data_IF_979817851213
#
_entry.id   IF_979817851213
#
_cell.length_a   1.000
_cell.length_b   1.000
_cell.length_c   1.000
_cell.angle_alpha   90.00
_cell.angle_beta   90.00
_cell.angle_gamma   90.00
#
_symmetry.space_group_name_H-M   'P 1'
#
loop_
_entity.id
_entity.type
_entity.pdbx_description
1 polymer ?
#
# COMPACT_ATOMS: atom_id res chain seq x y z
N UNK A 1 6.39 -0.05 23.70
CA UNK A 1 5.54 -0.47 22.40
C UNK A 1 4.49 0.27 22.25
N UNK A 2 4.63 1.05 21.02
CA UNK A 2 3.49 1.75 20.76
C UNK A 2 2.73 1.23 20.37
N UNK A 3 1.09 1.33 20.49
CA UNK A 3 0.21 0.61 20.15
C UNK A 3 -1.33 1.63 19.61
N UNK A 4 -0.69 2.66 19.13
CA UNK A 4 -1.54 3.85 18.80
C UNK A 4 -1.82 3.43 17.25
N UNK A 5 -1.54 2.63 16.59
CA UNK A 5 -1.91 2.35 15.17
C UNK A 5 -3.25 2.21 15.07
N UNK A 6 -3.93 2.46 13.97
CA UNK A 6 -5.05 2.47 13.91
C UNK A 6 -5.60 2.02 12.40
N UNK A 7 -5.98 0.72 12.17
CA UNK A 7 -6.03 0.62 10.27
C UNK A 7 -6.67 1.57 9.43
N UNK A 8 -6.22 2.17 8.52
CA UNK A 8 -6.85 2.90 7.89
C UNK A 8 -6.81 2.54 6.06
N UNK A 9 -8.01 2.40 5.48
CA UNK A 9 -8.03 1.48 4.40
C UNK A 9 -8.76 3.09 3.66
N UNK A 10 -8.27 3.12 2.62
CA UNK A 10 -8.39 3.84 1.54
C UNK A 10 -9.15 2.78 0.06
N UNK A 11 -10.70 3.33 -0.43
CA UNK A 11 -10.87 2.11 -1.32
C UNK A 11 -11.35 3.11 -2.85
N UNK A 12 -11.10 1.63 -3.58
CA UNK A 12 -10.74 2.73 -5.02
C UNK A 12 -11.96 3.12 -5.58
N UNK A 13 -12.05 3.90 -6.55
CA UNK A 13 -13.80 4.27 -7.12
C UNK A 13 -14.66 3.27 -7.45
N UNK A 14 -15.46 2.85 -7.41
CA UNK A 14 -16.42 2.05 -7.59
C UNK A 14 -15.87 0.76 -7.09
N UNK A 15 -15.27 0.60 -6.32
CA UNK A 15 -15.10 -0.51 -4.71
C UNK A 15 -14.37 -1.56 -5.03
N UNK A 16 -13.29 -1.60 -6.50
CA UNK A 16 -12.95 -2.85 -6.88
C UNK A 16 -11.87 -3.07 -5.60
N UNK A 17 -10.63 -2.53 -5.21
CA UNK A 17 -10.20 -2.68 -4.41
C UNK A 17 -9.99 -1.75 -2.82
N UNK A 18 -9.63 -2.00 -2.06
CA UNK A 18 -8.66 -1.60 -1.00
C UNK A 18 -7.66 -1.45 -0.71
N UNK A 19 -7.02 -0.67 -0.18
CA UNK A 19 -5.23 -0.83 0.19
C UNK A 19 -5.26 -0.17 1.40
N UNK A 20 -4.29 -0.55 2.24
CA UNK A 20 -3.68 0.32 3.21
C UNK A 20 -1.97 0.22 3.26
N UNK A 21 -1.70 0.92 4.58
CA UNK A 21 -0.26 0.79 4.83
C UNK A 21 0.43 0.55 5.97
N UNK A 22 1.66 -0.95 6.29
CA UNK A 22 2.12 -0.84 7.36
C UNK A 22 3.48 -0.99 7.49
N UNK A 23 3.98 -0.29 8.83
CA UNK A 23 5.59 -0.27 9.05
C UNK A 23 6.26 -1.13 9.44
N UNK A 24 5.48 -1.98 10.22
CA UNK A 24 6.41 -3.03 10.59
C UNK A 24 5.32 -4.49 10.98
N UNK A 25 5.89 -5.45 11.76
CA UNK A 25 5.23 -6.72 12.15
C UNK A 25 3.95 -6.39 12.68
N UNK A 26 4.12 -5.78 13.86
CA UNK A 26 2.97 -5.34 15.09
C UNK A 26 1.79 -4.47 14.19
N UNK A 27 1.95 -3.92 12.68
CA UNK A 27 0.87 -2.92 12.45
C UNK A 27 0.36 -4.19 11.59
N UNK A 28 1.07 -5.10 10.89
CA UNK A 28 0.55 -6.27 10.14
C UNK A 28 -0.38 -7.22 11.04
N UNK A 29 -0.05 -7.53 12.44
CA UNK A 29 -0.89 -8.17 12.88
C UNK A 29 -1.93 -7.37 12.62
N UNK A 30 -2.13 -6.15 13.60
CA UNK A 30 -3.04 -5.25 13.55
C UNK A 30 -4.43 -5.61 12.78
N UNK A 31 -3.73 -5.36 11.49
CA UNK A 31 -4.82 -5.95 10.30
C UNK A 31 -5.30 -6.87 10.14
N UNK A 32 -4.86 -7.93 11.05
CA UNK A 32 -5.76 -9.43 11.35
C UNK A 32 -6.45 -9.90 12.36
N UNK A 33 -6.61 -8.88 13.40
CA UNK A 33 -7.39 -8.98 14.36
C UNK A 33 -5.88 -9.59 15.65
N UNK A 34 -4.60 -8.95 15.46
CA UNK A 34 -3.96 -9.43 16.31
C UNK A 34 -3.22 -11.18 16.35
N UNK A 35 -4.03 -11.79 15.23
CA UNK A 35 -3.31 -13.27 15.23
C UNK A 35 -2.18 -13.13 13.70
N UNK A 36 -1.63 -13.83 13.76
CA UNK A 36 -0.36 -14.09 13.02
C UNK A 36 -0.90 -13.95 11.70
N UNK A 37 -0.89 -12.55 10.97
CA UNK A 37 -1.04 -12.71 9.48
C UNK A 37 -0.23 -13.36 8.45
N UNK A 38 -1.15 -13.60 7.24
CA UNK A 38 -0.66 -15.29 6.55
C UNK A 38 0.53 -14.88 5.95
N UNK A 39 1.36 -13.84 6.40
CA UNK A 39 2.24 -13.67 5.39
C UNK A 39 3.66 -12.81 6.38
N UNK A 40 4.45 -12.57 6.22
CA UNK A 40 5.52 -12.13 7.04
C UNK A 40 6.18 -10.65 6.85
N UNK A 41 6.13 -9.87 7.37
CA UNK A 41 6.59 -8.19 7.27
C UNK A 41 7.54 -8.28 6.08
N UNK A 42 7.31 -7.75 5.19
CA UNK A 42 8.59 -7.78 4.08
C UNK A 42 9.51 -9.08 3.63
N UNK A 43 8.57 -10.30 3.75
CA UNK A 43 9.13 -11.51 3.59
C UNK A 43 10.10 -11.50 2.54
N UNK A 44 10.15 -10.56 1.54
CA UNK A 44 11.40 -10.73 0.41
C UNK A 44 12.25 -10.13 0.91
N UNK A 45 12.52 -9.43 2.21
CA UNK A 45 13.63 -9.02 2.13
C UNK A 45 13.47 -7.40 1.34
N UNK A 46 12.69 -6.84 1.03
CA UNK A 46 12.67 -5.39 0.07
C UNK A 46 12.63 -4.60 0.79
N UNK A 47 12.84 -3.37 0.58
CA UNK A 47 12.86 -2.33 1.10
C UNK A 47 10.94 -1.83 1.27
N UNK A 48 10.35 -2.30 0.64
CA UNK A 48 9.20 -2.14 0.40
C UNK A 48 8.26 -3.25 -0.72
N UNK A 49 7.39 -3.38 -0.42
CA UNK A 49 6.76 -4.02 -1.44
C UNK A 49 4.88 -4.16 -1.13
N UNK A 50 4.07 -4.28 -1.68
CA UNK A 50 2.44 -4.86 -1.95
C UNK A 50 2.22 -6.41 -1.85
N UNK A 51 1.84 -6.97 -1.20
CA UNK A 51 1.00 -7.86 -1.06
C UNK A 51 -0.80 -7.93 -1.15
N UNK A 52 -1.41 -8.68 -1.76
CA UNK A 52 -2.25 -8.63 -2.61
C UNK A 52 -3.05 -10.00 -1.84
N UNK A 53 -4.58 -10.03 -1.09
CA UNK A 53 -5.17 -10.81 -0.56
C UNK A 53 -6.67 -10.31 -1.15
N UNK A 54 -7.18 -11.48 -1.72
CA UNK A 54 -8.22 -10.80 -2.49
C UNK A 54 -8.50 -9.68 -2.96
N UNK A 55 -9.12 -8.77 -2.86
CA UNK A 55 -9.11 -7.18 -3.22
C UNK A 55 -8.76 -6.15 -2.54
N UNK A 56 -8.09 -6.63 -1.40
CA UNK A 56 -6.94 -5.56 -0.62
C UNK A 56 -5.72 -5.81 -0.85
N UNK A 57 -5.09 -4.66 -0.87
CA UNK A 57 -3.64 -4.35 -1.17
C UNK A 57 -2.98 -3.80 0.40
N UNK A 58 -2.14 -4.83 0.55
CA UNK A 58 -1.16 -4.14 1.53
C UNK A 58 -0.06 -3.96 1.22
N UNK A 59 0.22 -2.95 1.60
CA UNK A 59 1.70 -2.16 1.49
C UNK A 59 2.84 -1.73 2.55
N UNK A 60 3.57 -2.31 2.50
CA UNK A 60 4.83 -2.18 3.41
C UNK A 60 5.81 -1.85 3.28
N UNK A 61 6.33 -0.83 3.70
CA UNK A 61 7.42 -0.01 3.86
C UNK A 61 8.61 -0.21 4.49
N UNK A 62 9.73 -0.70 4.73
CA UNK A 62 10.52 -0.37 5.88
C UNK A 62 10.51 0.38 6.94
N UNK A 63 10.92 0.68 8.57
CA UNK A 63 10.85 1.64 8.74
C UNK A 63 12.40 2.04 8.91
N UNK A 64 13.23 3.26 8.41
CA UNK A 64 14.48 3.49 8.04
C UNK A 64 14.36 4.97 8.48
N UNK A 65 15.14 5.36 9.61
CA UNK A 65 14.94 7.24 9.72
C UNK A 65 16.59 7.77 8.98
N UNK A 66 17.05 7.07 7.95
CA UNK A 66 17.99 8.10 7.44
C UNK A 66 17.59 7.96 5.88
N UNK A 67 16.31 7.53 5.49
CA UNK A 67 15.45 7.92 4.26
C UNK A 67 15.08 9.18 4.05
N UNK A 68 15.58 10.27 3.24
CA UNK A 68 14.87 11.34 3.10
C UNK A 68 13.30 10.94 2.28
N UNK A 69 12.77 11.84 2.45
CA UNK A 69 10.96 11.86 1.46
C UNK A 69 11.23 11.51 0.54
N UNK A 70 12.06 12.38 -0.74
CA UNK A 70 12.19 11.59 -2.05
C UNK A 70 12.36 9.94 -2.24
N UNK A 71 13.25 9.43 -1.21
CA UNK A 71 13.47 7.71 -1.23
C UNK A 71 11.97 7.22 -0.53
N UNK A 72 11.05 8.03 0.08
CA UNK A 72 10.25 7.02 0.61
C UNK A 72 9.14 7.50 -0.66
N UNK A 73 8.88 8.66 -0.78
CA UNK A 73 8.07 8.75 -1.80
C UNK A 73 8.42 7.75 -3.29
N UNK A 74 9.49 8.02 -3.60
CA UNK A 74 9.90 6.75 -4.50
C UNK A 74 9.49 5.09 -4.75
N UNK A 75 9.60 4.93 -2.77
CA UNK A 75 9.22 3.07 -3.11
C UNK A 75 7.54 3.47 -3.14
N UNK A 76 7.17 3.96 -2.66
CA UNK A 76 5.28 4.31 -2.45
C UNK A 76 4.75 4.46 -3.93
N UNK A 77 5.87 5.40 -4.73
CA UNK A 77 5.32 5.02 -6.22
C UNK A 77 5.31 3.96 -6.94
N UNK A 78 6.22 3.18 -6.78
CA UNK A 78 6.78 1.95 -7.09
C UNK A 78 5.61 1.00 -7.02
N UNK A 79 5.13 0.58 -5.41
CA UNK A 79 4.34 0.27 -4.86
C UNK A 79 2.72 0.93 -5.23
N UNK A 80 2.18 2.11 -5.62
CA UNK A 80 1.17 2.24 -6.06
C UNK A 80 1.00 1.62 -7.71
N UNK A 81 2.30 1.79 -8.69
CA UNK A 81 1.76 1.31 -9.65
C UNK A 81 1.48 -0.07 -9.74
N UNK A 82 2.03 -0.81 -8.62
CA UNK A 82 2.08 -2.32 -8.40
C UNK A 82 0.66 -2.41 -8.06
N UNK A 83 0.06 -1.39 -7.51
CA UNK A 83 -1.56 -1.60 -6.83
C UNK A 83 -2.49 -1.60 -8.17
N UNK A 84 -2.47 -0.34 -9.20
CA UNK A 84 -2.95 0.22 -10.12
C UNK A 84 -2.34 -1.04 -11.68
N UNK A 85 -1.90 -1.72 -11.76
CA UNK A 85 -1.86 -2.92 -12.37
C UNK A 85 -2.22 -3.60 -11.88
N UNK A 86 -2.75 -4.29 -10.82
CA UNK A 86 -3.71 -5.40 -10.30
C UNK A 86 -5.10 -4.33 -10.48
N UNK A 87 -5.47 -3.72 -10.17
CA UNK A 87 -6.55 -2.70 -10.05
C UNK A 87 -7.39 -2.91 -11.41
N UNK A 88 -6.34 -2.21 -12.59
CA UNK A 88 -6.78 -2.18 -13.81
C UNK A 88 -7.01 -3.49 -14.80
N UNK A 89 -6.49 -4.83 -14.08
CA UNK A 89 -6.65 -5.72 -14.57
C UNK A 89 -8.28 -6.39 -13.91
N UNK A 90 -8.17 -6.46 -12.44
CA UNK A 90 -9.59 -6.10 -12.01
C UNK A 90 -10.63 -5.43 -12.36
N UNK A 91 -10.85 -4.76 -13.06
CA UNK A 91 -11.64 -3.76 -13.82
C UNK A 91 -11.92 -4.40 -15.15
N UNK A 92 -10.79 -5.26 -15.37
CA UNK A 92 -11.09 -5.57 -17.49
C UNK A 92 -10.93 -4.44 -18.54
N UNK A 93 -9.83 -3.52 -17.93
CA UNK A 93 -9.58 -2.39 -18.39
C UNK A 93 -7.87 -3.02 -19.21
N UNK A 94 -8.44 -3.09 -20.35
CA UNK A 94 -6.89 -4.17 -21.11
C UNK A 94 -5.82 -2.53 -21.78
N UNK A 95 -6.89 -2.06 -22.11
CA UNK A 95 -6.34 -0.46 -22.74
C UNK A 95 -6.44 0.83 -22.58
N UNK A 96 -6.28 1.17 -20.51
CA UNK A 96 -7.01 2.82 -20.63
C UNK A 96 -6.30 3.52 -21.53
N UNK A 97 -6.81 4.88 -21.30
CA UNK A 97 -6.21 6.06 -21.58
C UNK A 97 -5.75 6.14 -21.16
N UNK A 98 -4.47 7.03 -21.65
CA UNK A 98 -3.28 7.67 -20.82
C UNK A 98 -3.55 8.23 -19.85
N UNK A 99 -4.27 9.22 -19.54
CA UNK A 99 -4.51 10.33 -18.75
C UNK A 99 -5.40 8.93 -17.27
N UNK A 100 -6.37 8.37 -17.87
CA UNK A 100 -7.22 7.88 -17.01
C UNK A 100 -6.06 6.82 -15.71
N UNK A 101 -5.02 6.47 -16.40
CA UNK A 101 -3.97 5.61 -16.13
C UNK A 101 -3.12 6.46 -15.22
N UNK A 102 -2.38 7.85 -15.66
CA UNK A 102 -1.72 8.26 -15.32
C UNK A 102 -2.60 9.35 -14.03
N UNK A 103 -3.79 9.51 -13.92
CA UNK A 103 -4.61 10.06 -12.43
C UNK A 103 -5.34 8.92 -11.62
N UNK A 104 -5.40 7.73 -12.36
CA UNK A 104 -5.43 6.53 -11.33
C UNK A 104 -4.24 6.67 -10.21
N UNK A 105 -2.92 6.35 -11.04
CA UNK A 105 -1.31 6.25 -10.54
C UNK A 105 -1.30 7.46 -9.25
N UNK A 106 -1.74 8.48 -10.26
CA UNK A 106 -1.46 9.75 -8.62
C UNK A 106 -2.68 9.75 -8.00
N UNK A 107 -3.66 9.20 -7.92
CA UNK A 107 -4.53 9.10 -6.65
C UNK A 107 -4.01 8.11 -5.76
N UNK A 108 -3.74 7.26 -6.47
CA UNK A 108 -2.97 5.38 -5.72
C UNK A 108 -1.85 6.26 -4.68
N UNK A 109 -0.97 6.84 -5.38
CA UNK A 109 0.37 7.43 -4.65
C UNK A 109 -0.40 8.38 -4.08
N UNK A 110 -0.76 9.33 -3.81
CA UNK A 110 -1.26 10.23 -3.05
C UNK A 110 -1.50 9.51 -1.36
N UNK A 111 -2.85 8.96 -1.75
CA UNK A 111 -3.55 8.35 -0.94
C UNK A 111 -2.14 7.33 -0.03
N UNK A 112 -1.02 7.27 -0.74
CA UNK A 112 -0.33 6.05 0.41
C UNK A 112 0.84 7.40 1.13
N UNK A 113 0.94 8.12 0.31
CA UNK A 113 1.71 9.16 0.90
C UNK A 113 1.22 10.01 2.06
N UNK A 114 -0.02 9.96 2.15
CA UNK A 114 -1.13 10.38 3.21
C UNK A 114 -0.96 9.04 4.44
N UNK A 115 -1.03 8.07 3.80
CA UNK A 115 -1.05 6.87 4.88
C UNK A 115 0.25 7.01 5.88
N UNK A 116 1.23 6.96 5.11
CA UNK A 116 2.67 7.36 5.34
C UNK A 116 3.11 8.04 6.56
N UNK A 117 2.21 9.97 5.92
CA UNK A 117 2.63 10.87 6.88
C UNK A 117 1.57 10.48 8.32
N UNK A 118 0.33 9.65 8.06
CA UNK A 118 -0.43 9.51 9.58
C UNK A 118 0.17 8.38 10.13
N UNK A 119 0.77 7.27 9.71
CA UNK A 119 1.73 6.57 10.67
C UNK A 119 3.32 6.82 11.21
N UNK A 120 3.10 8.11 10.65
CA UNK A 120 4.94 8.82 11.42
C UNK A 120 4.37 8.57 12.93
#
# INVERSE_FOLDING_TARGET
MNNNYVPEWYTTPFEHMRYTLVRNQDQLDILFDNVKAPFEFLESGADARVTFIDDHAIVQIKDCDWWDLNQIHGLLLHEAVHIWQELKEKMGEESPSVEFEAYSIQALAQDLFDLYEKSR
#
